data_IF_623720804539
#
_entry.id   IF_623720804539
#
_cell.length_a   1.000
_cell.length_b   1.000
_cell.length_c   1.000
_cell.angle_alpha   90.00
_cell.angle_beta   90.00
_cell.angle_gamma   90.00
#
_symmetry.space_group_name_H-M   'P 1'
#
loop_
_entity.id
_entity.type
_entity.pdbx_description
1 polymer ?
#
# COMPACT_ATOMS: atom_id res chain seq x y z
N UNK A 1 8.58 -5.63 -13.62
CA UNK A 1 9.11 -6.87 -12.54
C UNK A 1 8.09 -7.79 -12.89
N UNK A 2 8.63 -9.33 -12.56
CA UNK A 2 8.26 -10.48 -12.40
C UNK A 2 7.30 -10.59 -10.68
N UNK A 3 7.93 -9.84 -9.97
CA UNK A 3 7.40 -10.01 -8.09
C UNK A 3 6.40 -8.63 -8.07
N UNK A 4 6.06 -7.80 -8.26
CA UNK A 4 5.65 -5.90 -8.72
C UNK A 4 3.79 -6.76 -8.45
N UNK A 5 3.39 -5.74 -7.68
CA UNK A 5 1.91 -5.30 -7.30
C UNK A 5 1.65 -3.84 -7.56
N UNK A 6 0.63 -3.45 -8.42
CA UNK A 6 0.35 -2.24 -8.68
C UNK A 6 -0.60 -2.16 -7.93
N UNK A 7 -1.26 -0.94 -7.52
CA UNK A 7 -2.58 -0.36 -7.15
C UNK A 7 -2.86 0.46 -8.12
N UNK A 8 -4.30 0.64 -7.84
CA UNK A 8 -4.90 2.12 -8.75
C UNK A 8 -4.39 3.29 -7.71
N UNK A 9 -4.17 4.51 -8.14
CA UNK A 9 -4.39 5.83 -7.46
C UNK A 9 -5.39 5.41 -6.73
N UNK A 10 -7.03 5.14 -7.52
CA UNK A 10 -8.57 5.15 -6.21
C UNK A 10 -8.13 4.94 -5.61
N UNK A 11 -7.62 3.56 -5.50
CA UNK A 11 -7.28 2.35 -4.67
C UNK A 11 -6.49 3.21 -2.96
N UNK A 12 -5.62 3.64 -3.50
CA UNK A 12 -5.15 4.42 -2.76
C UNK A 12 -5.32 5.55 -1.81
N UNK A 13 -6.37 6.24 -3.10
CA UNK A 13 -7.04 7.45 -2.07
C UNK A 13 -7.87 6.98 -1.05
N UNK A 14 -8.81 5.61 -1.66
CA UNK A 14 -9.80 5.01 -0.64
C UNK A 14 -9.08 4.58 0.58
N UNK A 15 -8.10 4.27 0.81
CA UNK A 15 -7.00 3.73 1.95
C UNK A 15 -6.53 4.84 2.87
N UNK A 16 -6.42 6.14 2.30
CA UNK A 16 -6.89 7.19 3.20
C UNK A 16 -7.58 8.31 2.99
N UNK A 17 -8.63 7.80 2.98
CA UNK A 17 -9.62 8.26 3.30
C UNK A 17 -9.87 9.40 2.25
N UNK A 18 -9.74 9.75 1.11
CA UNK A 18 -9.38 10.30 0.26
C UNK A 18 -8.22 11.19 -0.13
N UNK A 19 -7.15 10.94 0.53
CA UNK A 19 -5.65 11.47 0.79
C UNK A 19 -4.64 10.65 0.41
N UNK A 20 -4.66 10.92 -1.44
CA UNK A 20 -3.35 10.28 -1.30
C UNK A 20 -1.80 9.66 -0.77
N UNK A 21 -1.90 10.82 0.08
CA UNK A 21 -0.69 10.76 0.67
C UNK A 21 -0.78 9.34 2.00
N UNK A 22 -1.66 10.11 2.82
CA UNK A 22 -1.95 8.57 3.93
C UNK A 22 -2.76 7.57 3.62
N UNK A 23 -3.16 7.32 2.58
CA UNK A 23 -3.28 6.00 1.75
C UNK A 23 -2.25 5.26 1.32
N UNK A 24 -1.13 6.49 0.76
CA UNK A 24 0.42 5.24 0.39
C UNK A 24 1.25 4.99 1.68
N UNK A 25 1.15 6.18 2.87
CA UNK A 25 1.62 5.45 4.27
C UNK A 25 1.00 4.15 4.69
N UNK A 26 -0.52 4.12 4.68
CA UNK A 26 -1.25 2.59 5.15
C UNK A 26 -0.70 1.79 4.29
N UNK A 27 -0.30 2.11 2.75
CA UNK A 27 -0.03 0.90 2.28
C UNK A 27 1.61 0.82 2.25
N UNK A 28 2.39 1.28 2.48
CA UNK A 28 3.62 1.08 2.80
C UNK A 28 3.76 0.36 4.88
N UNK A 29 3.16 0.67 5.57
CA UNK A 29 2.82 -0.13 6.64
C UNK A 29 2.31 -1.61 6.23
N UNK A 30 1.16 -1.47 5.97
CA UNK A 30 0.74 -2.86 5.73
C UNK A 30 1.84 -3.93 4.83
N UNK A 31 2.32 -3.32 4.17
CA UNK A 31 3.46 -4.07 3.31
C UNK A 31 5.00 -4.29 4.26
N UNK A 32 5.04 -3.48 5.36
CA UNK A 32 6.36 -3.95 6.06
C UNK A 32 5.41 -4.96 7.35
N UNK A 33 4.20 -5.28 7.53
CA UNK A 33 4.06 -5.91 8.30
C UNK A 33 3.59 -7.81 7.47
N UNK A 34 3.60 -7.28 6.73
CA UNK A 34 3.53 -8.37 5.41
C UNK A 34 4.60 -9.23 5.57
N UNK A 35 5.51 -8.16 5.22
CA UNK A 35 7.12 -8.44 5.00
C UNK A 35 7.44 -9.40 6.08
N UNK A 36 7.40 -8.89 7.12
CA UNK A 36 7.62 -9.90 8.29
C UNK A 36 7.29 -10.66 9.16
N UNK A 37 6.29 -10.96 8.02
CA UNK A 37 5.44 -12.67 8.28
C UNK A 37 6.93 -13.65 7.26
N UNK A 38 7.25 -13.42 6.12
CA UNK A 38 7.84 -14.42 5.95
C UNK A 38 9.22 -14.30 6.14
N UNK A 39 9.79 -12.91 6.57
CA UNK A 39 11.20 -13.01 7.08
C UNK A 39 11.58 -13.86 8.42
#
# INVERSE_FOLDING_TARGET
SLNEFVMTADAVRGAGDGNIEKGAQRMYDTMKKLENRVA
#
